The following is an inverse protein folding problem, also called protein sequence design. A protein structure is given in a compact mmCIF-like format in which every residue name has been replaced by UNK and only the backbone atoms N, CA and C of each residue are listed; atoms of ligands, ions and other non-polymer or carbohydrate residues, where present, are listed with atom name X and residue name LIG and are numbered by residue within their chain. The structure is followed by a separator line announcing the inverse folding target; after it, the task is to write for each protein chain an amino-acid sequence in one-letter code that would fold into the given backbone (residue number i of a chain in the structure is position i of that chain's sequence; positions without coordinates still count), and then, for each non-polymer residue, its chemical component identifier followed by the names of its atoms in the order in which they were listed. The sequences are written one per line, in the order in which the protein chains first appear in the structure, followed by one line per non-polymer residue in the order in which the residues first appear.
data_IF_119756667743
#
_entry.id   IF_119756667743
#
_cell.length_a   1.000
_cell.length_b   1.000
_cell.length_c   1.000
_cell.angle_alpha   90.00
_cell.angle_beta   90.00
_cell.angle_gamma   90.00
#
_symmetry.space_group_name_H-M   'P 1'
#
loop_
_entity.id
_entity.type
_entity.pdbx_description
1 polymer ?
#
# COMPACT_ATOMS: atom_id res chain seq x y z
N UNK A 1 25.17 -8.18 -8.81
CA UNK A 1 24.56 -7.49 -7.75
C UNK A 1 25.77 -7.56 -6.42
N UNK A 2 27.12 -7.72 -6.03
CA UNK A 2 27.53 -8.08 -5.07
C UNK A 2 29.02 -7.42 -5.12
N UNK A 3 29.09 -5.93 -4.38
CA UNK A 3 30.25 -5.12 -4.43
C UNK A 3 29.88 -3.72 -3.28
N UNK A 4 30.99 -3.58 -2.79
CA UNK A 4 30.64 -2.83 -1.50
C UNK A 4 29.95 -1.28 -1.96
N UNK A 5 30.56 -0.70 -3.27
CA UNK A 5 29.83 0.07 -4.01
C UNK A 5 28.40 0.24 -4.25
N UNK A 6 27.56 1.44 -3.90
CA UNK A 6 26.20 1.48 -4.07
C UNK A 6 26.08 1.90 -5.33
N UNK A 7 26.61 2.95 -5.53
CA UNK A 7 26.40 3.08 -7.00
C UNK A 7 26.37 2.43 -8.04
N UNK A 8 27.40 1.49 -8.08
CA UNK A 8 28.08 0.11 -9.02
C UNK A 8 26.67 -0.62 -8.54
N UNK A 9 25.85 -0.73 -7.65
CA UNK A 9 25.14 -1.92 -7.29
C UNK A 9 23.39 -1.30 -8.00
N UNK A 10 23.31 0.07 -7.97
CA UNK A 10 22.44 1.00 -8.68
C UNK A 10 22.59 1.04 -10.14
N UNK A 11 23.37 0.88 -10.87
CA UNK A 11 23.75 0.97 -12.23
C UNK A 11 23.74 -0.30 -12.69
N UNK A 12 24.06 -1.30 -12.09
CA UNK A 12 23.78 -3.12 -11.93
C UNK A 12 22.61 -3.12 -12.56
N UNK A 13 21.35 -2.66 -11.28
CA UNK A 13 19.99 -2.73 -11.62
C UNK A 13 19.23 -1.98 -12.79
N UNK A 14 19.74 -0.81 -12.83
CA UNK A 14 18.82 0.14 -14.07
C UNK A 14 19.41 -0.78 -15.65
N UNK A 15 20.59 -1.36 -15.50
CA UNK A 15 20.88 -1.69 -16.91
C UNK A 15 20.59 -3.31 -16.52
N UNK A 16 20.41 -4.14 -15.82
CA UNK A 16 19.55 -5.25 -15.97
C UNK A 16 18.42 -5.02 -16.29
N UNK A 17 17.54 -3.73 -15.87
CA UNK A 17 16.16 -3.62 -16.23
C UNK A 17 16.05 -3.02 -17.60
N UNK A 18 16.83 -2.04 -18.45
CA UNK A 18 16.89 -2.16 -20.05
C UNK A 18 17.06 -3.49 -20.46
N UNK A 19 18.07 -4.48 -20.23
CA UNK A 19 18.36 -5.43 -20.56
C UNK A 19 17.38 -6.58 -21.21
N UNK A 20 16.22 -6.37 -19.84
CA UNK A 20 15.30 -7.21 -20.02
C UNK A 20 14.22 -6.65 -20.49
N UNK A 21 14.27 -5.56 -21.02
CA UNK A 21 13.26 -4.91 -21.91
C UNK A 21 13.45 -5.44 -23.10
N UNK A 22 14.90 -4.88 -23.34
CA UNK A 22 15.02 -5.12 -24.89
C UNK A 22 15.74 -6.32 -25.69
N UNK A 23 15.94 -7.66 -24.41
CA UNK A 23 16.38 -8.87 -25.01
C UNK A 23 15.99 -10.01 -24.24
N UNK A 24 15.05 -9.53 -23.42
CA UNK A 24 14.08 -10.53 -22.36
C UNK A 24 15.19 -11.95 -22.20
N UNK A 25 16.46 -11.22 -21.23
CA UNK A 25 17.50 -11.70 -20.66
C UNK A 25 16.75 -12.91 -19.66
N UNK A 26 17.50 -14.19 -19.25
CA UNK A 26 16.76 -15.01 -18.01
C UNK A 26 17.20 -14.17 -17.10
N UNK A 27 16.27 -13.11 -16.52
CA UNK A 27 16.36 -12.57 -15.04
C UNK A 27 16.30 -13.33 -13.81
N UNK A 28 15.81 -14.37 -14.30
CA UNK A 28 15.01 -15.52 -13.06
C UNK A 28 16.68 -15.69 -11.93
N UNK A 29 17.70 -15.60 -12.61
CA UNK A 29 18.60 -16.09 -11.69
C UNK A 29 19.21 -15.05 -10.81
N UNK A 30 19.05 -13.76 -10.94
CA UNK A 30 18.71 -12.34 -10.55
C UNK A 30 17.77 -11.60 -9.86
N UNK A 31 16.43 -12.44 -10.27
CA UNK A 31 15.34 -11.88 -8.77
C UNK A 31 16.04 -12.08 -7.51
N UNK A 32 16.78 -12.82 -6.76
CA UNK A 32 16.87 -13.30 -5.47
C UNK A 32 18.14 -11.98 -4.81
N UNK A 33 18.93 -11.34 -6.09
CA UNK A 33 19.75 -10.49 -5.57
C UNK A 33 19.15 -9.05 -5.80
N UNK A 34 17.86 -9.22 -6.77
CA UNK A 34 17.14 -7.73 -6.65
C UNK A 34 16.37 -7.60 -5.23
N UNK A 35 15.62 -8.78 -4.88
CA UNK A 35 14.73 -9.01 -3.81
C UNK A 35 15.36 -8.63 -2.47
N UNK A 36 16.65 -8.99 -2.74
CA UNK A 36 17.88 -8.90 -1.40
C UNK A 36 18.17 -7.73 -1.22
N UNK A 37 17.91 -6.23 -2.63
CA UNK A 37 18.55 -5.40 -2.67
C UNK A 37 17.23 -4.28 -2.67
N UNK A 38 16.58 -4.63 -1.85
CA UNK A 38 14.68 -4.24 -1.24
C UNK A 38 15.16 -4.18 0.34
N UNK A 39 15.80 -4.55 1.20
CA UNK A 39 16.45 -4.72 1.85
C UNK A 39 17.69 -4.35 2.49
N UNK A 40 18.45 -3.84 1.22
CA UNK A 40 19.83 -2.76 1.21
C UNK A 40 19.62 -1.70 2.41
N UNK A 41 20.83 -1.27 3.05
CA UNK A 41 20.88 -0.40 4.06
C UNK A 41 20.60 1.11 3.18
N UNK A 42 21.00 1.33 1.80
CA UNK A 42 20.95 2.60 1.15
C UNK A 42 19.49 2.54 0.67
N UNK A 43 19.31 3.83 0.58
CA UNK A 43 17.42 4.51 0.50
C UNK A 43 17.71 4.53 -1.63
N UNK A 44 18.92 4.79 -2.06
CA UNK A 44 18.94 4.79 -3.25
C UNK A 44 18.86 3.41 -3.70
N UNK A 45 19.72 2.69 -3.93
CA UNK A 45 19.70 1.01 -3.91
C UNK A 45 17.97 0.33 -3.69
N UNK A 46 17.24 1.16 -2.39
CA UNK A 46 16.08 0.45 -2.11
C UNK A 46 15.25 0.69 -3.37
N UNK A 47 15.15 1.89 -3.67
CA UNK A 47 14.02 2.47 -4.36
C UNK A 47 14.58 2.59 -5.97
N UNK A 48 15.81 2.13 -6.73
CA UNK A 48 16.08 1.50 -7.72
C UNK A 48 15.34 0.46 -7.78
N UNK A 49 15.92 -0.73 -6.45
CA UNK A 49 15.49 -1.93 -6.83
C UNK A 49 14.05 -2.14 -6.95
N UNK A 50 13.34 -1.49 -6.05
CA UNK A 50 11.87 -1.61 -6.53
C UNK A 50 11.24 -0.99 -7.74
N UNK A 51 11.46 -0.18 -8.14
CA UNK A 51 11.48 0.71 -9.30
C UNK A 51 11.65 -0.79 -10.99
N UNK A 52 12.81 -1.17 -10.95
CA UNK A 52 13.85 -2.19 -11.68
C UNK A 52 12.60 -3.73 -11.52
N UNK A 53 11.93 -3.99 -10.66
CA UNK A 53 11.21 -4.98 -9.92
C UNK A 53 9.75 -4.39 -10.33
N UNK A 54 9.09 -3.49 -10.69
CA UNK A 54 7.55 -3.18 -10.85
C UNK A 54 8.04 -2.98 -12.82
N UNK A 55 8.99 -2.36 -13.35
CA UNK A 55 9.35 -2.76 -14.86
C UNK A 55 9.28 -3.74 -14.97
N UNK A 56 10.21 -5.04 -14.58
CA UNK A 56 9.84 -5.79 -15.00
C UNK A 56 8.87 -6.54 -14.96
N UNK A 57 8.05 -6.86 -14.38
CA UNK A 57 6.70 -7.33 -13.67
C UNK A 57 5.72 -6.83 -14.12
N UNK A 58 5.83 -5.43 -14.79
CA UNK A 58 4.26 -5.16 -14.90
C UNK A 58 3.81 -5.70 -16.15
N UNK A 59 4.73 -6.23 -17.06
CA UNK A 59 4.36 -6.53 -18.36
C UNK A 59 4.07 -8.32 -18.33
N UNK A 60 4.86 -9.05 -16.94
CA UNK A 60 5.19 -10.46 -17.11
C UNK A 60 3.49 -10.90 -16.86
N UNK A 61 3.70 -12.44 -17.13
CA UNK A 61 2.07 -13.38 -17.30
C UNK A 61 2.24 -13.43 -15.56
N UNK A 62 0.78 -14.09 -15.19
CA UNK A 62 0.52 -14.38 -13.54
C UNK A 62 1.10 -15.28 -12.96
N UNK A 63 1.96 -15.71 -13.85
CA UNK A 63 2.29 -17.18 -12.74
C UNK A 63 3.97 -16.65 -12.70
N UNK A 64 4.55 -15.68 -13.08
CA UNK A 64 6.06 -15.21 -13.43
C UNK A 64 5.32 -13.78 -11.56
N UNK A 65 4.21 -13.11 -11.72
CA UNK A 65 3.76 -12.38 -10.53
C UNK A 65 3.44 -13.04 -9.17
N UNK A 66 3.32 -14.68 -9.43
CA UNK A 66 3.05 -15.51 -8.37
C UNK A 66 4.41 -15.92 -7.49
N UNK A 67 5.19 -15.91 -8.38
CA UNK A 67 7.00 -16.68 -8.21
C UNK A 67 7.51 -15.57 -7.27
N UNK A 68 6.89 -14.13 -7.55
CA UNK A 68 7.46 -13.13 -6.97
C UNK A 68 6.98 -12.62 -5.66
N UNK A 69 5.49 -13.08 -5.20
CA UNK A 69 5.28 -13.21 -4.37
C UNK A 69 6.08 -13.77 -3.41
N UNK A 70 6.15 -14.93 -4.08
CA UNK A 70 6.50 -16.29 -3.16
C UNK A 70 8.25 -15.95 -2.61
N UNK A 71 8.77 -15.66 -3.82
CA UNK A 71 9.90 -15.20 -3.09
C UNK A 71 10.32 -14.33 -2.52
N UNK A 72 9.40 -12.74 -2.57
CA UNK A 72 9.45 -11.75 -1.29
C UNK A 72 9.40 -12.43 -0.24
N UNK A 73 8.31 -13.21 0.03
CA UNK A 73 7.84 -13.93 1.13
C UNK A 73 8.81 -15.21 1.56
N UNK A 74 9.92 -15.97 0.87
CA UNK A 74 10.97 -16.66 1.27
C UNK A 74 12.18 -15.74 1.78
N UNK A 75 12.35 -14.71 0.95
CA UNK A 75 13.23 -13.97 1.45
C UNK A 75 13.35 -12.70 2.38
N UNK A 76 12.32 -13.03 2.92
CA UNK A 76 11.77 -12.50 4.36
C UNK A 76 12.33 -10.88 4.04
N UNK A 77 11.61 -9.76 2.96
CA UNK A 77 10.99 -8.67 2.48
C UNK A 77 10.60 -8.36 3.85
N UNK A 78 10.59 -6.59 4.23
CA UNK A 78 9.19 -6.33 4.81
C UNK A 78 7.98 -6.06 4.32
N UNK A 79 6.68 -6.38 4.71
CA UNK A 79 5.71 -6.31 4.37
C UNK A 79 5.23 -5.35 3.49
N UNK A 80 5.38 -4.31 4.16
CA UNK A 80 5.41 -2.82 3.85
C UNK A 80 5.80 -2.30 2.64
N UNK A 81 6.82 -2.86 1.88
CA UNK A 81 7.52 -2.80 0.61
C UNK A 81 6.97 -4.15 -0.38
N UNK A 82 6.34 -4.91 0.31
CA UNK A 82 5.93 -6.29 -0.59
C UNK A 82 4.63 -5.60 -1.27
N UNK A 83 3.90 -5.02 -0.04
CA UNK A 83 2.37 -4.20 -0.13
C UNK A 83 2.50 -3.08 -1.09
N UNK A 84 3.85 -2.90 -1.40
CA UNK A 84 3.60 -1.44 -2.40
C UNK A 84 4.29 -2.06 -3.44
N UNK A 85 4.74 -2.70 -3.73
CA UNK A 85 5.29 -3.72 -5.01
C UNK A 85 4.15 -4.31 -5.77
N UNK A 86 3.39 -4.91 -4.88
CA UNK A 86 2.06 -5.79 -5.08
C UNK A 86 0.74 -4.60 -5.50
N UNK A 87 0.68 -3.71 -5.24
CA UNK A 87 -0.27 -2.30 -5.43
C UNK A 87 0.30 -1.79 -6.82
N UNK A 88 1.77 -1.44 -6.95
CA UNK A 88 2.14 -0.71 -8.38
C UNK A 88 1.88 -1.69 -9.51
N UNK A 89 2.02 -3.45 -9.25
CA UNK A 89 1.85 -4.34 -10.50
C UNK A 89 0.32 -4.93 -10.83
N UNK A 90 -0.44 -3.74 -9.76
CA UNK A 90 -2.33 -4.07 -9.72
C UNK A 90 -2.28 -5.38 -9.58
N UNK A 91 -2.01 -6.11 -8.46
CA UNK A 91 -2.07 -7.65 -7.93
C UNK A 91 -2.65 -7.23 -6.34
N UNK A 92 -3.11 -6.09 -6.37
CA UNK A 92 -3.92 -6.13 -5.21
C UNK A 92 -4.92 -6.75 -4.59
N UNK A 93 -4.62 -7.62 -3.28
CA UNK A 93 -5.41 -8.43 -2.95
C UNK A 93 -6.98 -9.26 -3.59
N UNK A 94 -7.41 -7.44 -4.00
CA UNK A 94 -8.61 -7.20 -3.91
C UNK A 94 -9.35 -7.30 -5.61
N UNK A 95 -8.28 -7.77 -6.26
CA UNK A 95 -8.84 -8.12 -7.79
C UNK A 95 -9.27 -9.59 -8.13
N UNK A 96 -9.94 -10.06 -6.92
CA UNK A 96 -10.85 -11.17 -7.02
C UNK A 96 -12.20 -10.72 -6.72
N UNK A 97 -12.45 -9.56 -6.25
CA UNK A 97 -13.77 -8.90 -6.69
C UNK A 97 -13.95 -7.95 -7.56
N UNK A 98 -13.29 -7.66 -8.47
CA UNK A 98 -13.38 -6.31 -9.26
C UNK A 98 -13.97 -6.91 -10.70
N UNK A 99 -14.05 -8.07 -10.59
CA UNK A 99 -15.32 -8.55 -11.92
C UNK A 99 -16.65 -8.51 -11.74
N UNK A 100 -17.12 -8.14 -11.11
CA UNK A 100 -18.81 -7.73 -10.45
C UNK A 100 -19.51 -6.29 -10.56
N UNK A 101 -18.20 -5.78 -10.72
CA UNK A 101 -18.88 -4.10 -10.96
C UNK A 101 -19.80 -3.76 -12.42
N UNK A 102 -20.28 -4.76 -13.04
CA UNK A 102 -21.06 -4.01 -14.54
C UNK A 102 -22.09 -3.85 -13.45
N UNK A 103 -22.08 -2.23 -13.39
CA UNK A 103 -24.10 -1.71 -13.10
C UNK A 103 -23.84 -0.51 -13.74
N UNK A 104 -24.15 -0.60 -14.69
CA UNK A 104 -25.10 0.11 -15.13
C UNK A 104 -25.50 1.68 -14.60
N UNK A 105 -24.64 2.41 -15.48
CA UNK A 105 -24.39 4.13 -14.93
C UNK A 105 -25.76 4.97 -15.44
N UNK A 106 -26.82 4.83 -14.54
CA UNK A 106 -28.39 5.87 -15.26
C UNK A 106 -28.12 7.16 -14.81
N UNK A 107 -28.45 7.84 -15.53
CA UNK A 107 -27.70 9.15 -15.31
C UNK A 107 -29.58 9.91 -14.81
N UNK A 108 -28.59 10.34 -13.63
CA UNK A 108 -29.60 11.15 -12.77
C UNK A 108 -30.03 12.61 -12.90
N UNK A 109 -30.30 13.39 -13.80
CA UNK A 109 -30.35 14.76 -13.69
C UNK A 109 -31.63 15.62 -13.02
N UNK A 110 -31.61 16.65 -12.13
CA UNK A 110 -32.37 17.76 -12.12
C UNK A 110 -32.68 17.94 -10.93
N UNK A 111 -32.46 19.31 -10.45
CA UNK A 111 -33.81 19.90 -9.55
C UNK A 111 -33.44 20.51 -8.34
N UNK A 112 -33.17 21.31 -7.87
CA UNK A 112 -33.46 21.96 -6.14
C UNK A 112 -35.10 21.87 -6.00
N UNK A 113 -35.42 22.25 -4.69
CA UNK A 113 -36.07 23.30 -4.08
C UNK A 113 -36.61 23.14 -2.42
N UNK A 114 -35.59 23.76 -1.54
CA UNK A 114 -35.82 24.24 -0.09
C UNK A 114 -37.46 24.60 0.19
N UNK A 115 -38.30 23.97 1.04
CA UNK A 115 -39.40 24.38 1.86
C UNK A 115 -38.98 23.69 3.14
N UNK A 116 -39.08 25.17 4.19
CA UNK A 116 -39.29 25.46 5.19
C UNK A 116 -41.15 24.96 5.60
N UNK A 117 -40.89 24.73 7.48
CA UNK A 117 -42.01 24.67 7.84
C UNK A 117 -41.29 24.37 9.43
N UNK A 118 -41.09 25.49 10.22
CA UNK A 118 -41.61 25.04 11.82
C UNK A 118 -42.12 23.73 12.66
N UNK A 119 -40.12 23.41 13.33
CA UNK A 119 -40.59 23.12 14.77
C UNK A 119 -40.08 24.00 16.51
N UNK A 120 -41.23 24.15 17.45
CA UNK A 120 -40.90 24.63 18.46
C UNK A 120 -39.72 24.43 18.96
N UNK A 121 -38.69 25.70 19.85
CA UNK A 121 -37.81 25.24 20.69
C UNK A 121 -38.18 24.59 22.13
N UNK A 122 -38.35 23.89 22.99
CA UNK A 122 -38.20 23.32 24.33
C UNK A 122 -37.32 24.19 25.15
N UNK A 123 -38.00 24.70 26.02
CA UNK A 123 -37.79 25.34 27.37
C UNK A 123 -36.79 24.86 28.43
N UNK A 124 -35.78 26.10 28.47
CA UNK A 124 -34.92 25.89 29.69
C UNK A 124 -35.58 25.82 31.01
N UNK A 125 -35.27 25.08 31.83
CA UNK A 125 -35.63 25.35 33.14
C UNK A 125 -34.58 24.74 34.06
N UNK A 126 -33.75 25.87 35.09
CA UNK A 126 -32.90 25.29 36.02
C UNK A 126 -33.02 25.34 37.31
N UNK A 127 -32.80 24.24 37.85
CA UNK A 127 -32.60 24.40 39.48
C UNK A 127 -31.95 22.89 39.84
N UNK A 128 -30.24 23.35 40.01
CA UNK A 128 -29.65 23.43 41.19
C UNK A 128 -29.89 22.39 42.39
N UNK A 129 -28.71 21.80 42.60
CA UNK A 129 -28.10 21.69 43.81
C UNK A 129 -27.10 20.38 43.73
N UNK A 130 -26.10 20.95 44.16
CA UNK A 130 -24.69 20.44 44.96
C UNK A 130 -25.44 20.01 46.35
N UNK A 131 -24.87 18.93 46.53
CA UNK A 131 -24.13 18.64 47.83
C UNK A 131 -23.01 18.01 47.58
N UNK A 132 -22.07 18.63 48.79
CA UNK A 132 -20.64 17.53 49.00
C UNK A 132 -21.72 17.00 50.55
N UNK A 133 -20.93 15.72 50.82
CA UNK A 133 -20.74 15.18 52.11
C UNK A 133 -20.81 13.51 51.68
N UNK A 134 -19.74 12.71 52.35
CA UNK A 134 -18.54 12.49 53.18
C UNK A 134 -18.25 11.36 53.72
N UNK A 135 -17.52 10.89 53.71
CA UNK A 135 -16.86 9.58 54.73
C UNK A 135 -15.34 9.52 54.72
N UNK A 136 -14.58 10.04 55.51
CA UNK A 136 -14.42 9.91 56.84
C UNK A 136 -13.78 8.47 56.68
N UNK A 137 -12.57 8.28 56.72
CA UNK A 137 -12.02 7.91 58.16
C UNK A 137 -10.44 6.38 57.77
N UNK A 138 -9.28 6.88 58.00
CA UNK A 138 -8.36 6.25 58.26
C UNK A 138 -7.26 7.58 59.28
N UNK A 139 -7.13 7.61 60.47
CA UNK A 139 -6.10 6.74 61.07
C UNK A 139 -4.16 7.25 60.87
N UNK A 140 -4.18 8.21 61.33
CA UNK A 140 -3.17 7.98 62.54
C UNK A 140 -3.09 8.99 63.44
#
# INVERSE_FOLDING_TARGET
MVGKNARAREMSMIWLATMTREHNILFRAHVPSLVAALEDADSGVRETAKTTIIEIFQNAPSRAKSDLKRQLSENGVRKSIVAAILSNLGLSDHDVLASSRSETRRPGSSLAVSRHRDDPPRPTSVLSQRPQSRAAIARE
#
